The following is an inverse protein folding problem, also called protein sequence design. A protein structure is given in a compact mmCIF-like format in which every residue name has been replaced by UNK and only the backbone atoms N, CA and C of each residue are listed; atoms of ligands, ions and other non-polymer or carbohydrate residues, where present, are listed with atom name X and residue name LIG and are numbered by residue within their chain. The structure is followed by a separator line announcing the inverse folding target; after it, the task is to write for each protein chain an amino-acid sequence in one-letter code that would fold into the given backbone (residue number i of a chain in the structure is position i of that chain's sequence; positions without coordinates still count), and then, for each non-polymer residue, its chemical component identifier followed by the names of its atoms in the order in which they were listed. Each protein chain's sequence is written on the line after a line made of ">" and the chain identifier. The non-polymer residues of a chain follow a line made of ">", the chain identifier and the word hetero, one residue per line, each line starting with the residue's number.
data_IF_857518262411
#
_entry.id   IF_857518262411
#
_cell.length_a   1.000
_cell.length_b   1.000
_cell.length_c   1.000
_cell.angle_alpha   90.00
_cell.angle_beta   90.00
_cell.angle_gamma   90.00
#
_symmetry.space_group_name_H-M   'P 1'
#
loop_
_entity.id
_entity.type
_entity.pdbx_description
1 polymer ?
#
# COMPACT_ATOMS: atom_id res chain seq x y z
N UNK A 1 -2.39 1.29 9.47
CA UNK A 1 -1.26 2.13 9.95
C UNK A 1 -0.16 0.80 10.13
N UNK A 2 1.15 1.13 9.12
CA UNK A 2 2.25 0.02 8.96
C UNK A 2 3.71 0.01 9.69
N UNK A 3 4.52 -0.27 10.24
CA UNK A 3 5.91 -0.08 10.32
C UNK A 3 5.77 1.25 11.10
N UNK A 4 5.38 1.36 12.36
CA UNK A 4 5.34 2.22 13.02
C UNK A 4 6.51 2.07 13.69
N UNK A 5 7.87 3.46 13.91
CA UNK A 5 8.81 3.38 14.73
C UNK A 5 8.57 4.77 15.80
N UNK A 6 8.82 5.05 17.15
CA UNK A 6 9.18 5.83 17.80
C UNK A 6 10.64 6.79 17.50
N UNK A 7 10.21 7.63 17.25
CA UNK A 7 11.41 8.70 16.66
C UNK A 7 11.70 9.83 18.17
N UNK A 8 13.06 10.00 18.30
CA UNK A 8 13.43 11.19 18.95
C UNK A 8 13.26 12.25 17.99
N UNK A 9 12.34 13.45 18.30
CA UNK A 9 12.61 14.14 16.98
C UNK A 9 13.20 15.70 18.27
N UNK A 10 14.21 16.61 17.41
CA UNK A 10 14.33 17.95 18.57
C UNK A 10 12.84 18.88 18.36
N UNK A 11 12.72 19.48 19.12
CA UNK A 11 12.01 20.58 18.74
C UNK A 11 12.34 21.38 17.38
N UNK A 12 11.14 21.88 16.65
CA UNK A 12 11.15 22.83 15.62
C UNK A 12 10.34 24.66 16.04
N UNK A 13 10.71 25.40 16.67
CA UNK A 13 10.24 26.60 17.27
C UNK A 13 9.72 27.23 15.81
N UNK A 14 10.30 27.16 14.68
CA UNK A 14 9.61 27.49 13.74
C UNK A 14 8.36 27.33 12.99
N UNK A 15 8.20 25.90 12.90
CA UNK A 15 7.46 25.10 12.75
C UNK A 15 6.25 24.82 13.43
N UNK A 16 6.74 25.28 14.99
CA UNK A 16 5.30 25.43 16.09
C UNK A 16 5.44 23.57 16.42
N UNK A 17 6.42 22.74 16.45
CA UNK A 17 6.54 21.46 16.36
C UNK A 17 7.08 20.93 17.82
N UNK A 18 6.66 20.90 18.52
CA UNK A 18 7.23 19.87 20.15
C UNK A 18 8.43 19.12 19.88
N UNK A 19 9.27 19.29 20.78
CA UNK A 19 9.85 18.15 20.73
C UNK A 19 9.43 16.82 21.83
N UNK A 20 10.04 15.60 20.87
CA UNK A 20 9.38 14.61 22.07
C UNK A 20 9.93 13.35 21.29
N UNK A 21 9.26 12.42 21.78
CA UNK A 21 8.82 10.70 20.81
C UNK A 21 7.88 10.99 20.43
N UNK A 22 8.12 11.05 18.69
CA UNK A 22 7.02 10.80 17.46
C UNK A 22 6.99 9.13 17.34
N UNK A 23 5.86 9.06 17.16
CA UNK A 23 5.30 7.47 16.03
C UNK A 23 5.26 8.27 14.71
N UNK A 24 6.09 7.49 13.88
CA UNK A 24 6.24 7.76 12.45
C UNK A 24 6.31 6.60 11.39
N UNK A 25 5.50 6.57 10.57
CA UNK A 25 5.21 5.32 9.52
C UNK A 25 6.60 5.49 8.57
N UNK A 26 7.07 4.30 8.53
CA UNK A 26 8.36 3.94 8.12
C UNK A 26 8.04 3.21 6.71
N UNK A 27 9.13 3.35 5.23
CA UNK A 27 9.10 2.48 4.43
C UNK A 27 9.09 1.07 4.49
N UNK A 28 8.19 0.68 3.27
CA UNK A 28 8.10 -0.88 3.43
C UNK A 28 8.71 -0.90 1.96
N UNK A 29 9.55 -1.94 2.27
CA UNK A 29 9.95 -2.54 0.67
C UNK A 29 9.02 -3.24 -0.38
N UNK A 30 8.33 -2.97 -1.65
CA UNK A 30 7.55 -3.38 -2.19
C UNK A 30 7.28 -4.63 -2.13
N UNK A 31 8.28 -5.63 -2.70
CA UNK A 31 8.35 -6.93 -2.41
C UNK A 31 7.47 -7.66 -0.78
N UNK A 32 7.19 -6.90 -0.04
CA UNK A 32 6.24 -7.39 1.10
C UNK A 32 5.19 -7.04 1.42
N UNK A 33 4.63 -6.44 0.36
CA UNK A 33 3.39 -6.01 0.23
C UNK A 33 2.34 -6.89 -0.85
N UNK A 34 1.04 -6.87 -0.93
CA UNK A 34 0.53 -7.79 -2.04
C UNK A 34 -0.66 -7.04 -1.87
N UNK A 35 -1.72 -6.73 -3.40
CA UNK A 35 -2.88 -6.31 -3.31
C UNK A 35 -4.08 -7.58 -2.80
N UNK A 36 -4.72 -6.44 -1.77
CA UNK A 36 -6.00 -7.51 -1.03
C UNK A 36 -6.87 -8.14 -1.92
N UNK A 37 -7.26 -8.89 -2.11
CA UNK A 37 -8.23 -9.70 -3.09
C UNK A 37 -9.64 -9.90 -1.38
N UNK A 38 -10.59 -9.27 -1.75
CA UNK A 38 -11.92 -9.29 -1.05
C UNK A 38 -13.04 -10.32 -0.78
N UNK A 39 -12.43 -11.18 -2.16
CA UNK A 39 -13.43 -12.56 -2.23
C UNK A 39 -12.59 -13.53 -1.43
N UNK A 40 -11.59 -13.44 -1.82
CA UNK A 40 -10.43 -14.72 -0.67
C UNK A 40 -10.16 -14.23 0.28
N UNK A 41 -10.04 -13.27 0.86
CA UNK A 41 -10.04 -12.61 2.30
C UNK A 41 -8.14 -12.65 2.57
N UNK A 42 -7.16 -12.88 0.92
CA UNK A 42 -5.49 -13.02 1.38
C UNK A 42 -5.71 -11.99 0.14
N UNK A 43 -3.97 -11.75 0.42
CA UNK A 43 -3.23 -11.07 -0.58
C UNK A 43 -2.78 -12.11 -1.91
N UNK A 44 -2.93 -11.54 -3.08
CA UNK A 44 -2.95 -12.33 -4.24
C UNK A 44 -1.80 -11.87 -5.63
N UNK A 45 -1.52 -12.67 -6.41
CA UNK A 45 -0.86 -12.74 -6.90
C UNK A 45 -1.45 -11.71 -8.68
N UNK A 46 -0.75 -10.76 -8.68
CA UNK A 46 -1.28 -10.08 -10.12
C UNK A 46 -0.91 -10.60 -11.78
N UNK A 47 -1.70 -10.76 -12.67
CA UNK A 47 -1.65 -10.84 -13.84
C UNK A 47 -2.15 -9.80 -14.64
N UNK A 48 -1.91 -9.06 -16.10
CA UNK A 48 -2.07 -8.43 -16.87
C UNK A 48 -2.68 -8.84 -17.59
N UNK A 49 -4.08 -7.81 -18.43
CA UNK A 49 -4.68 -9.07 -19.85
C UNK A 49 -5.04 -7.35 -20.32
N UNK A 50 -5.54 -7.88 -21.52
CA UNK A 50 -5.95 -7.05 -22.53
C UNK A 50 -7.56 -6.83 -22.43
N UNK A 51 -8.82 -6.40 -22.20
CA UNK A 51 -10.02 -6.07 -22.21
C UNK A 51 -9.92 -6.30 -24.07
N UNK A 52 -11.88 -6.45 -24.33
CA UNK A 52 -12.26 -6.23 -25.78
C UNK A 52 -12.32 -5.11 -26.29
N UNK A 53 -12.11 -4.16 -25.38
CA UNK A 53 -12.20 -2.37 -25.72
C UNK A 53 -10.58 -2.23 -25.66
N UNK A 54 -9.75 -2.86 -25.95
CA UNK A 54 -8.16 -2.80 -25.55
C UNK A 54 -7.74 -1.77 -24.62
N UNK A 55 -8.66 -2.01 -23.58
CA UNK A 55 -7.77 -1.64 -22.17
C UNK A 55 -7.19 -2.33 -21.63
N UNK A 56 -5.85 -2.19 -20.77
CA UNK A 56 -5.08 -2.86 -20.29
C UNK A 56 -5.53 -2.72 -18.87
N UNK A 57 -5.71 -4.22 -18.13
CA UNK A 57 -6.37 -4.13 -17.10
C UNK A 57 -5.22 -5.16 -15.84
N UNK A 58 -5.54 -5.10 -14.88
CA UNK A 58 -4.91 -5.75 -13.65
C UNK A 58 -5.93 -6.69 -13.09
N UNK A 59 -5.52 -8.10 -13.09
CA UNK A 59 -6.33 -9.02 -12.57
C UNK A 59 -5.84 -9.66 -11.54
N UNK A 60 -6.53 -10.50 -10.70
CA UNK A 60 -5.93 -11.38 -9.44
C UNK A 60 -5.89 -12.68 -10.29
N UNK A 61 -5.02 -13.29 -10.13
CA UNK A 61 -4.65 -14.69 -10.88
C UNK A 61 -5.00 -15.72 -10.21
N UNK A 62 -5.90 -15.73 -9.15
CA UNK A 62 -6.21 -16.18 -8.15
C UNK A 62 -7.61 -17.16 -8.89
N UNK A 63 -8.32 -15.90 -9.37
CA UNK A 63 -10.00 -15.74 -9.66
C UNK A 63 -10.69 -15.08 -11.08
N UNK A 64 -9.33 -14.44 -11.31
CA UNK A 64 -9.68 -13.54 -12.39
C UNK A 64 -10.18 -12.16 -12.30
N UNK A 65 -10.58 -12.10 -10.93
CA UNK A 65 -11.83 -10.87 -10.96
C UNK A 65 -10.45 -9.51 -11.25
N UNK A 66 -10.96 -8.72 -11.80
CA UNK A 66 -10.60 -7.09 -12.45
C UNK A 66 -9.75 -6.41 -11.17
N UNK A 67 -9.23 -5.77 -10.87
CA UNK A 67 -8.40 -4.95 -10.02
C UNK A 67 -9.03 -3.60 -10.16
N UNK A 68 -9.13 -3.46 -11.42
CA UNK A 68 -9.26 -1.66 -12.08
C UNK A 68 -10.41 -1.00 -12.44
N UNK A 69 -11.15 -1.37 -11.13
CA UNK A 69 -13.02 -0.91 -10.95
C UNK A 69 -11.98 0.72 -10.41
N UNK A 70 -12.64 1.33 -12.01
CA UNK A 70 -12.60 3.27 -11.78
C UNK A 70 -13.36 3.65 -11.16
#
# INVERSE_FOLDING_TARGET
>A
NVNLVRKHRKPNPQQNQPGGIVEEERPLHVSNVALYNSTNEKGGRIGIKTLADGQRVRYFKSDGEVIDTV
#
